data_IF_678449222404
#
_entry.id   IF_678449222404
#
_cell.length_a   1.000
_cell.length_b   1.000
_cell.length_c   1.000
_cell.angle_alpha   90.00
_cell.angle_beta   90.00
_cell.angle_gamma   90.00
#
_symmetry.space_group_name_H-M   'P 1'
#
loop_
_entity.id
_entity.type
_entity.pdbx_description
1 polymer ?
#
# COMPACT_ATOMS: atom_id res chain seq x y z
N UNK A 1 -20.75 1.21 0.08
CA UNK A 1 -19.46 0.60 0.36
C UNK A 1 -18.82 0.07 -0.56
N UNK A 2 -17.87 -0.11 -0.73
CA UNK A 2 -16.71 -0.80 -2.02
C UNK A 2 -16.48 -1.92 -1.81
N UNK A 3 -16.73 -2.82 -0.40
CA UNK A 3 -16.05 -4.42 -0.15
C UNK A 3 -16.92 -5.30 -1.12
N UNK A 4 -18.39 -4.88 -1.32
CA UNK A 4 -18.57 -6.24 -2.77
C UNK A 4 -17.85 -6.22 -4.08
N UNK A 5 -16.88 -5.09 -4.29
CA UNK A 5 -16.19 -4.64 -5.61
C UNK A 5 -14.95 -5.05 -5.81
N UNK A 6 -14.15 -5.34 -4.12
CA UNK A 6 -12.75 -5.71 -4.47
C UNK A 6 -13.22 -7.26 -4.32
N UNK A 7 -12.39 -8.02 -5.49
CA UNK A 7 -12.34 -9.12 -5.62
C UNK A 7 -11.13 -9.83 -5.09
N UNK A 8 -9.97 -8.84 -4.89
CA UNK A 8 -8.50 -9.38 -4.68
C UNK A 8 -7.64 -8.40 -3.66
N UNK A 9 -7.04 -8.93 -2.78
CA UNK A 9 -5.98 -7.82 -1.98
C UNK A 9 -4.96 -8.55 -1.61
N UNK A 10 -3.91 -7.54 -1.26
CA UNK A 10 -2.11 -8.36 -1.05
C UNK A 10 -2.38 -9.09 0.68
N UNK A 11 -1.43 -10.07 0.65
CA UNK A 11 -0.84 -10.98 1.85
C UNK A 11 -1.47 -10.00 3.29
N UNK A 12 -0.52 -8.60 3.12
CA UNK A 12 -0.74 -8.04 4.18
C UNK A 12 -2.26 -6.82 4.80
N UNK A 13 -3.27 -7.07 4.00
CA UNK A 13 -4.32 -6.24 3.77
C UNK A 13 -5.32 -7.18 5.01
N UNK A 14 -5.43 -6.71 6.38
CA UNK A 14 -5.67 -6.93 7.48
C UNK A 14 -6.88 -6.42 7.98
N UNK A 15 -7.05 -5.34 7.23
CA UNK A 15 -8.14 -3.95 8.27
C UNK A 15 -9.08 -3.68 5.95
N UNK A 16 -10.20 -3.96 6.42
CA UNK A 16 -10.95 -3.96 7.56
C UNK A 16 -11.01 -5.37 7.77
N UNK A 17 -11.75 -5.93 8.60
CA UNK A 17 -11.81 -7.44 8.81
C UNK A 17 -12.38 -8.67 7.67
N UNK A 18 -13.33 -7.96 6.91
CA UNK A 18 -13.72 -8.71 5.65
C UNK A 18 -12.85 -8.87 4.59
N UNK A 19 -11.35 -7.91 5.06
CA UNK A 19 -10.43 -8.41 3.75
C UNK A 19 -9.61 -9.61 3.90
N UNK A 20 -9.50 -10.51 4.72
CA UNK A 20 -9.15 -11.01 4.73
C UNK A 20 -10.12 -12.39 4.32
N UNK A 21 -11.26 -12.05 4.24
CA UNK A 21 -11.71 -13.03 3.20
C UNK A 21 -11.67 -13.04 1.45
N UNK A 22 -10.86 -12.17 1.33
CA UNK A 22 -10.70 -11.82 -0.21
C UNK A 22 -9.93 -12.46 -0.95
N UNK A 23 -9.25 -12.75 -2.11
CA UNK A 23 -8.46 -14.03 -2.57
C UNK A 23 -7.15 -12.92 -2.59
N UNK A 24 -6.08 -13.93 -2.40
CA UNK A 24 -4.68 -13.41 -1.47
C UNK A 24 -4.29 -13.45 -2.97
N UNK A 25 -3.33 -12.46 -2.95
CA UNK A 25 -2.27 -11.44 -4.59
C UNK A 25 -0.97 -11.81 -4.41
N UNK A 26 -0.54 -12.38 -3.05
CA UNK A 26 0.72 -12.23 -3.03
C UNK A 26 0.83 -10.81 -2.06
N UNK A 27 2.09 -11.24 -1.72
CA UNK A 27 3.02 -9.63 -1.04
C UNK A 27 3.47 -8.82 -1.88
N UNK A 28 4.06 -7.87 -1.60
CA UNK A 28 4.71 -6.53 -1.99
C UNK A 28 5.95 -6.51 -3.14
N UNK A 29 6.51 -8.12 -2.92
CA UNK A 29 8.18 -8.18 -3.18
C UNK A 29 7.40 -9.26 -4.29
N UNK A 30 6.61 -10.10 -4.04
CA UNK A 30 6.06 -11.57 -4.47
C UNK A 30 4.97 -11.62 -4.88
N UNK A 31 4.42 -10.47 -6.01
CA UNK A 31 3.08 -10.55 -6.50
C UNK A 31 2.71 -11.87 -7.40
N UNK A 32 1.44 -12.55 -7.29
CA UNK A 32 1.22 -13.35 -7.63
C UNK A 32 0.25 -12.81 -9.00
N UNK A 33 0.55 -12.64 -10.26
CA UNK A 33 0.22 -12.85 -11.39
C UNK A 33 -0.84 -13.47 -12.38
N UNK A 34 -0.86 -14.74 -11.41
CA UNK A 34 -1.25 -15.67 -12.56
C UNK A 34 -3.23 -15.42 -12.01
N UNK A 35 -2.97 -14.97 -10.49
CA UNK A 35 -4.01 -14.71 -9.68
C UNK A 35 -4.74 -13.58 -9.74
N UNK A 36 -3.78 -12.68 -10.23
CA UNK A 36 -4.25 -11.35 -11.02
C UNK A 36 -5.32 -11.81 -11.79
N UNK A 37 -4.29 -12.21 -12.91
CA UNK A 37 -5.26 -12.38 -14.41
C UNK A 37 -6.30 -13.26 -14.04
N UNK A 38 -6.55 -14.25 -12.91
CA UNK A 38 -7.41 -14.99 -13.02
C UNK A 38 -8.95 -14.43 -12.80
N UNK A 39 -8.61 -13.24 -12.25
CA UNK A 39 -9.76 -12.47 -11.31
C UNK A 39 -10.72 -11.70 -12.36
N UNK A 40 -9.98 -11.36 -13.78
CA UNK A 40 -10.15 -10.30 -14.73
C UNK A 40 -10.69 -9.23 -13.96
N UNK A 41 -9.84 -8.54 -12.99
CA UNK A 41 -10.25 -6.95 -12.87
C UNK A 41 -10.45 -6.28 -13.51
N UNK A 42 -11.17 -5.21 -13.84
CA UNK A 42 -11.42 -4.30 -14.58
C UNK A 42 -10.79 -2.62 -14.08
N UNK A 43 -10.11 -2.97 -12.84
CA UNK A 43 -9.05 -2.03 -12.24
C UNK A 43 -8.43 -2.63 -11.34
N UNK A 44 -6.82 -2.48 -11.39
CA UNK A 44 -5.96 -2.22 -10.17
C UNK A 44 -5.35 -1.24 -9.64
N UNK A 45 -5.60 -0.42 -8.11
CA UNK A 45 -4.78 0.11 -7.49
C UNK A 45 -3.31 -0.08 -7.22
N UNK A 46 -2.13 0.53 -7.69
CA UNK A 46 -0.91 0.13 -6.87
C UNK A 46 -0.06 1.57 -6.58
N UNK A 47 1.15 1.04 -6.10
CA UNK A 47 1.93 2.15 -5.51
C UNK A 47 2.76 2.56 -6.90
N UNK A 48 3.59 3.65 -7.08
CA UNK A 48 4.65 4.05 -7.62
C UNK A 48 5.73 2.95 -7.72
N UNK A 49 5.87 2.47 -6.90
CA UNK A 49 7.48 1.30 -6.24
C UNK A 49 7.13 0.19 -7.05
N UNK A 50 5.67 -0.46 -7.51
CA UNK A 50 5.37 -1.69 -8.21
C UNK A 50 5.89 -1.46 -9.46
N UNK A 51 6.66 -1.31 -10.11
CA UNK A 51 7.03 -1.65 -11.29
C UNK A 51 6.64 -2.87 -12.12
N UNK A 52 7.15 -3.99 -11.45
CA UNK A 52 6.74 -5.54 -12.41
C UNK A 52 5.17 -5.61 -12.14
N UNK A 53 4.52 -5.05 -11.24
CA UNK A 53 3.09 -5.30 -11.73
C UNK A 53 2.53 -4.18 -12.49
N UNK A 54 3.45 -3.25 -12.52
CA UNK A 54 2.65 -2.00 -13.28
C UNK A 54 3.01 -2.70 -15.09
N UNK A 55 4.14 -3.22 -15.39
CA UNK A 55 4.49 -4.31 -16.00
C UNK A 55 3.59 -5.20 -17.35
N UNK A 56 3.32 -5.76 -16.30
CA UNK A 56 2.82 -7.25 -16.30
C UNK A 56 1.02 -6.49 -16.79
N UNK A 57 0.75 -5.61 -15.93
CA UNK A 57 -0.62 -5.09 -16.31
C UNK A 57 -0.83 -4.09 -17.66
N UNK A 58 0.45 -4.00 -18.05
CA UNK A 58 0.37 -3.05 -19.43
C UNK A 58 0.33 -4.47 -20.68
N UNK A 59 1.27 -5.23 -20.31
CA UNK A 59 1.22 -6.13 -21.07
C UNK A 59 -0.14 -6.94 -21.07
N UNK A 60 -0.58 -7.08 -19.99
CA UNK A 60 -1.71 -8.01 -20.44
C UNK A 60 -3.28 -6.76 -20.37
N UNK A 61 -2.95 -5.79 -20.82
CA UNK A 61 -3.85 -4.89 -21.30
C UNK A 61 -5.05 -4.34 -19.95
N UNK A 62 -4.81 -4.98 -18.74
CA UNK A 62 -5.44 -4.95 -17.58
C UNK A 62 -5.24 -3.47 -16.88
N UNK A 63 -6.81 -2.63 -16.72
CA UNK A 63 -6.38 -1.35 -16.17
C UNK A 63 -6.15 -1.05 -15.23
N UNK A 64 -5.12 -0.02 -14.14
CA UNK A 64 -4.76 0.17 -13.86
C UNK A 64 -4.50 1.41 -13.31
N UNK A 65 -4.57 2.08 -11.93
CA UNK A 65 -4.14 3.36 -11.32
C UNK A 65 -2.65 3.30 -10.21
N UNK A 66 -1.93 4.38 -10.27
CA UNK A 66 -0.88 4.29 -9.66
C UNK A 66 -1.34 5.42 -8.24
N UNK A 67 -1.57 5.00 -7.55
CA UNK A 67 -1.98 6.16 -6.00
C UNK A 67 -0.74 6.34 -5.45
N UNK A 68 -0.50 7.33 -4.50
CA UNK A 68 0.78 7.60 -3.91
C UNK A 68 0.45 7.68 -2.20
N UNK A 69 1.13 7.40 -1.63
CA UNK A 69 1.07 7.27 -0.48
C UNK A 69 2.26 7.67 0.67
N UNK A 70 3.26 8.91 0.13
CA UNK A 70 4.40 8.98 0.82
C UNK A 70 4.18 10.05 2.32
N UNK A 71 2.98 11.05 1.41
CA UNK A 71 2.39 11.99 2.76
C UNK A 71 1.02 11.91 3.16
N UNK A 72 1.01 12.25 4.04
CA UNK A 72 -0.67 12.48 4.26
C UNK A 72 -1.41 13.03 3.45
N UNK A 73 -1.10 14.12 2.12
CA UNK A 73 -1.62 14.53 1.63
C UNK A 73 -1.67 13.87 0.09
N UNK A 74 -0.59 13.30 -0.21
CA UNK A 74 -0.82 12.07 -0.79
C UNK A 74 -1.82 11.32 -0.48
N UNK A 75 -2.23 10.29 0.55
CA UNK A 75 -3.16 9.58 0.71
C UNK A 75 -4.52 9.97 0.90
N UNK A 76 -4.93 11.63 1.18
CA UNK A 76 -6.19 12.44 0.86
C UNK A 76 -6.13 12.14 -0.39
N UNK A 77 -5.38 12.58 -1.01
CA UNK A 77 -5.07 12.76 -2.93
C UNK A 77 -5.47 11.50 -3.21
N UNK A 78 -5.39 10.02 -2.96
CA UNK A 78 -5.55 8.67 -3.28
C UNK A 78 -7.00 8.42 -3.04
N UNK A 79 -7.15 8.96 -1.85
CA UNK A 79 -8.86 8.67 -1.48
C UNK A 79 -9.90 9.45 -2.77
N UNK A 80 -9.29 10.71 -3.05
CA UNK A 80 -10.36 11.39 -4.26
C UNK A 80 -9.68 10.70 -5.36
N UNK A 81 -9.03 10.29 -5.76
CA UNK A 81 -8.77 9.59 -6.91
C UNK A 81 -9.62 8.14 -7.10
N UNK A 82 -9.28 7.34 -5.96
CA UNK A 82 -10.21 6.06 -5.97
C UNK A 82 -11.64 6.49 -5.72
N UNK A 83 -12.48 7.52 -5.31
CA UNK A 83 -13.56 8.05 -4.89
C UNK A 83 -14.26 8.70 -6.46
N UNK A 84 -13.50 8.99 -7.21
CA UNK A 84 -13.62 9.59 -8.72
C UNK A 84 -13.71 8.27 -9.16
N UNK A 85 -12.57 7.41 -9.19
CA UNK A 85 -12.72 5.89 -10.73
C UNK A 85 -13.78 5.13 -9.83
N UNK A 86 -14.35 4.90 -8.81
CA UNK A 86 -15.31 4.15 -8.65
C UNK A 86 -16.42 4.61 -8.32
N UNK A 87 -16.99 5.64 -8.91
CA UNK A 87 -18.14 6.47 -8.37
C UNK A 87 -18.53 6.95 -7.35
N UNK A 88 -17.92 7.13 -6.25
CA UNK A 88 -18.17 7.35 -4.93
C UNK A 88 -17.23 8.62 -4.16
N UNK A 89 -17.80 9.53 -5.19
CA UNK A 89 -17.08 10.94 -4.84
C UNK A 89 -17.44 11.60 -3.60
N UNK A 90 -18.61 11.44 -3.60
CA UNK A 90 -19.67 12.22 -2.28
C UNK A 90 -19.09 11.52 -0.71
N UNK A 91 -18.99 10.01 -0.74
CA UNK A 91 -18.49 9.26 0.48
C UNK A 91 -16.92 9.48 0.43
N UNK A 92 -15.88 9.69 -0.43
CA UNK A 92 -14.73 9.48 -0.69
C UNK A 92 -14.45 11.21 0.33
N UNK A 93 -14.86 12.24 -0.69
CA UNK A 93 -14.64 13.75 0.37
C UNK A 93 -15.42 14.02 1.42
N UNK A 94 -16.62 13.45 1.73
CA UNK A 94 -17.19 12.81 3.04
C UNK A 94 -15.75 12.39 4.15
N UNK A 95 -15.22 11.53 4.03
CA UNK A 95 -13.68 10.80 4.53
C UNK A 95 -12.68 12.02 4.44
N UNK A 96 -12.35 12.27 3.16
CA UNK A 96 -11.36 13.80 3.26
C UNK A 96 -11.73 14.57 4.24
N UNK A 97 -12.73 14.89 4.35
CA UNK A 97 -12.61 16.19 5.16
C UNK A 97 -12.95 15.70 6.66
N UNK A 98 -13.24 14.41 6.67
CA UNK A 98 -13.48 13.89 7.89
C UNK A 98 -12.00 14.06 8.59
N UNK A 99 -10.78 13.37 7.82
CA UNK A 99 -9.49 13.13 8.85
C UNK A 99 -8.69 14.41 7.93
N UNK A 100 -9.08 15.43 7.33
CA UNK A 100 -8.42 16.51 7.22
C UNK A 100 -9.15 17.20 8.53
N UNK A 101 -9.92 17.30 8.87
CA UNK A 101 -10.29 18.51 10.07
C UNK A 101 -9.65 17.57 11.37
N UNK A 102 -9.94 16.28 11.80
CA UNK A 102 -8.38 15.66 12.52
C UNK A 102 -7.46 15.81 12.90
N UNK A 103 -6.69 16.07 11.15
CA UNK A 103 -5.49 16.52 11.45
C UNK A 103 -5.35 17.94 11.52
N UNK A 104 -5.65 18.60 11.76
CA UNK A 104 -5.89 20.23 11.63
C UNK A 104 -6.05 20.70 13.10
N UNK A 105 -7.17 19.41 13.44
CA UNK A 105 -7.29 19.67 15.32
C UNK A 105 -6.46 19.05 16.00
N UNK A 106 -5.66 18.58 15.87
CA UNK A 106 -4.36 17.56 16.23
C UNK A 106 -2.93 19.15 15.86
N UNK A 107 -3.39 19.49 14.93
CA UNK A 107 -1.83 20.44 14.82
C UNK A 107 -2.23 21.74 15.54
N UNK A 108 -3.65 22.57 15.68
CA UNK A 108 -3.63 23.59 16.67
C UNK A 108 -3.55 22.96 17.95
N UNK A 109 -3.51 21.84 18.39
CA UNK A 109 -3.46 21.50 19.99
C UNK A 109 -2.32 21.20 19.94
N UNK A 110 -1.14 21.05 18.92
CA UNK A 110 -0.11 20.75 19.50
C UNK A 110 0.60 21.80 18.93
N UNK A 111 0.15 23.16 18.48
CA UNK A 111 0.81 24.12 17.71
C UNK A 111 2.15 24.48 18.74
N UNK A 112 1.81 25.31 19.77
CA UNK A 112 2.56 25.58 21.03
C UNK A 112 3.16 24.88 21.86
N UNK A 113 3.51 23.39 21.76
CA UNK A 113 3.88 22.82 22.08
C UNK A 113 5.11 22.28 22.22
N UNK A 114 5.93 22.14 22.91
CA UNK A 114 7.59 21.86 23.36
C UNK A 114 7.96 20.52 22.24
N UNK A 115 9.06 20.91 21.09
CA UNK A 115 8.92 20.25 20.20
C UNK A 115 10.76 19.38 20.65
N UNK A 116 10.31 18.17 21.45
CA UNK A 116 11.91 17.58 21.71
C UNK A 116 12.32 16.87 20.17
N UNK A 117 13.36 16.50 20.45
CA UNK A 117 13.98 15.49 19.74
C UNK A 117 13.61 14.46 19.68
N UNK A 118 13.22 13.51 18.51
CA UNK A 118 12.97 12.47 18.80
C UNK A 118 13.60 11.31 17.11
N UNK A 119 13.93 10.22 17.86
CA UNK A 119 14.59 9.34 16.61
C UNK A 119 13.46 8.34 16.43
N UNK A 120 12.99 8.42 15.08
CA UNK A 120 12.09 7.56 15.00
C UNK A 120 13.24 5.88 14.58
N UNK A 121 12.69 4.76 14.91
CA UNK A 121 13.24 3.68 14.40
C UNK A 121 12.60 2.80 14.18
N UNK A 122 12.74 2.02 12.99
CA UNK A 122 11.57 1.70 12.42
C UNK A 122 12.59 0.34 11.37
N UNK A 123 12.10 -1.03 12.12
CA UNK A 123 12.56 -2.17 11.56
C UNK A 123 13.93 -2.58 12.69
N UNK A 124 14.01 -3.65 13.20
CA UNK A 124 15.06 -4.16 14.14
C UNK A 124 15.07 -5.40 13.73
N UNK A 125 16.84 -5.86 12.61
CA UNK A 125 16.29 -7.15 12.29
C UNK A 125 17.74 -6.84 11.58
N UNK A 126 18.90 -7.81 12.18
CA UNK A 126 20.13 -8.10 12.31
C UNK A 126 20.61 -8.38 10.40
N UNK A 127 19.47 -9.27 9.67
CA UNK A 127 19.72 -9.81 8.48
C UNK A 127 19.34 -8.69 7.27
N UNK A 128 18.54 -6.95 7.36
CA UNK A 128 18.12 -6.50 6.82
C UNK A 128 19.39 -5.48 6.27
N UNK A 129 20.31 -5.36 6.58
CA UNK A 129 21.49 -4.46 6.03
C UNK A 129 22.38 -4.92 5.00
N UNK A 130 22.72 -6.53 4.93
CA UNK A 130 24.06 -6.92 4.18
C UNK A 130 22.90 -7.59 3.03
N UNK A 131 21.83 -8.09 2.57
CA UNK A 131 21.56 -8.78 1.73
C UNK A 131 20.84 -7.57 0.62
N UNK A 132 20.00 -6.81 1.10
CA UNK A 132 18.89 -6.00 0.10
C UNK A 132 19.87 -4.87 -0.20
N UNK A 133 20.98 -4.53 -0.06
CA UNK A 133 21.95 -3.78 -0.74
C UNK A 133 23.31 -3.75 -1.60
N UNK A 134 23.12 -5.50 -0.96
CA UNK A 134 25.08 -5.48 -1.89
C UNK A 134 25.06 -6.83 -2.68
N UNK A 135 23.47 -7.21 -2.92
CA UNK A 135 23.05 -8.58 -4.43
C UNK A 135 24.31 -9.35 -4.35
N UNK A 136 24.98 -9.87 -3.39
CA UNK A 136 25.90 -11.24 -3.10
C UNK A 136 24.80 -12.49 -2.78
N UNK A 137 24.54 -13.37 -3.26
CA UNK A 137 24.30 -14.82 -2.80
C UNK A 137 24.75 -15.06 -1.80
N UNK A 138 23.90 -15.48 -0.92
CA UNK A 138 24.58 -16.19 0.61
C UNK A 138 24.73 -17.64 -0.04
N UNK A 139 26.25 -18.00 0.25
CA UNK A 139 26.40 -19.38 -0.25
C UNK A 139 26.34 -19.75 1.48
N UNK A 140 25.54 -20.54 1.48
CA UNK A 140 25.81 -21.37 2.58
C UNK A 140 26.69 -22.45 2.89
N UNK A 141 27.84 -22.15 3.60
CA UNK A 141 28.96 -23.39 4.01
C UNK A 141 28.08 -23.85 5.60
N UNK A 142 28.06 -25.16 4.98
CA UNK A 142 27.99 -25.99 6.49
C UNK A 142 29.20 -26.11 7.24
N UNK A 143 28.86 -25.89 8.91
CA UNK A 143 29.61 -26.36 10.02
C UNK A 143 30.59 -27.62 9.54
N UNK A 144 31.69 -27.62 9.51
CA UNK A 144 32.54 -28.73 10.02
C UNK A 144 32.50 -28.80 11.56
N UNK A 145 32.93 -30.42 11.28
CA UNK A 145 32.77 -30.34 13.61
C UNK A 145 33.79 -29.68 14.26
#
# INVERSE_FOLDING_TARGET
NLDDRVVGVTDFCNYPPEAKQKTRLGGFLDPNFEAIASLKPDMVFILPEQQNVRNFLKEMKIPFRIVNNKTVADILGAIKIIGNVCHVRKQAMALVDSLAGRIEKIRKLTQEKNRPKVLVSIGRGTECAAEQICGLPSVVGRRAR
#
